data_IF_577059337459
#
_entry.id   IF_577059337459
#
_cell.length_a   1.000
_cell.length_b   1.000
_cell.length_c   1.000
_cell.angle_alpha   90.00
_cell.angle_beta   90.00
_cell.angle_gamma   90.00
#
_symmetry.space_group_name_H-M   'P 1'
#
loop_
_entity.id
_entity.type
_entity.pdbx_description
1 polymer ?
#
# COMPACT_ATOMS: atom_id res chain seq x y z
N UNK A 1 -58.69 76.87 25.92
CA UNK A 1 -58.97 76.77 27.17
C UNK A 1 -58.42 75.35 27.33
N UNK A 2 -57.28 74.96 28.11
CA UNK A 2 -57.10 73.51 28.39
C UNK A 2 -56.48 72.62 27.57
N UNK A 3 -55.50 71.89 28.27
CA UNK A 3 -54.61 72.05 29.25
C UNK A 3 -53.53 70.43 28.69
N UNK A 4 -52.41 70.67 28.91
CA UNK A 4 -51.09 69.62 28.60
C UNK A 4 -51.18 68.70 29.14
N UNK A 5 -50.30 66.90 28.55
CA UNK A 5 -49.22 67.01 29.15
C UNK A 5 -47.94 66.57 28.85
N UNK A 6 -46.72 66.59 28.94
CA UNK A 6 -45.74 66.25 29.40
C UNK A 6 -45.74 64.78 29.70
N UNK A 7 -44.58 63.64 28.75
CA UNK A 7 -44.39 62.80 30.39
C UNK A 7 -43.17 62.45 29.22
N UNK A 8 -42.43 62.51 30.67
CA UNK A 8 -40.56 62.47 30.77
C UNK A 8 -40.41 60.92 30.43
N UNK A 9 -38.91 60.25 30.65
CA UNK A 9 -38.64 59.18 29.46
C UNK A 9 -38.56 57.96 30.20
N UNK A 10 -38.47 57.10 29.83
CA UNK A 10 -37.55 55.72 30.46
C UNK A 10 -37.03 54.84 29.94
N UNK A 11 -35.21 54.56 29.91
CA UNK A 11 -34.70 54.24 29.36
C UNK A 11 -35.28 52.48 28.53
N UNK A 12 -34.56 52.21 27.41
CA UNK A 12 -34.83 51.07 26.62
C UNK A 12 -33.20 50.74 26.27
N UNK A 13 -32.57 49.79 26.91
CA UNK A 13 -31.27 48.94 26.72
C UNK A 13 -31.14 48.47 25.55
N UNK A 14 -30.40 49.31 24.96
CA UNK A 14 -30.11 48.83 23.15
C UNK A 14 -29.69 46.97 23.19
N UNK A 15 -30.53 46.43 23.09
CA UNK A 15 -30.00 44.74 22.70
C UNK A 15 -29.52 44.46 21.76
N UNK A 16 -28.12 44.46 21.88
CA UNK A 16 -27.75 44.38 20.88
C UNK A 16 -27.64 43.05 20.02
N UNK A 17 -27.60 43.05 18.52
CA UNK A 17 -27.85 41.84 17.52
C UNK A 17 -27.00 40.54 18.04
N UNK A 18 -27.83 39.71 17.80
CA UNK A 18 -26.99 38.14 18.14
C UNK A 18 -25.77 37.81 17.75
N UNK A 19 -25.12 37.57 17.62
CA UNK A 19 -23.52 37.47 17.18
C UNK A 19 -23.92 36.38 15.72
N UNK A 20 -23.97 36.44 14.20
CA UNK A 20 -23.74 36.15 13.25
C UNK A 20 -22.57 34.92 13.75
N UNK A 21 -23.63 33.07 13.74
CA UNK A 21 -23.16 32.10 14.05
C UNK A 21 -22.15 32.21 12.70
N UNK A 22 -20.76 31.95 12.96
CA UNK A 22 -19.49 31.75 12.28
C UNK A 22 -20.12 30.43 11.37
N UNK A 23 -20.37 29.45 10.48
CA UNK A 23 -20.50 28.04 9.92
C UNK A 23 -19.29 27.70 10.16
N UNK A 24 -19.23 27.19 11.44
CA UNK A 24 -18.25 26.05 11.34
C UNK A 24 -19.07 24.81 10.39
N UNK A 25 -18.76 25.15 9.60
CA UNK A 25 -19.01 23.61 8.37
C UNK A 25 -17.54 22.85 8.02
N UNK A 26 -16.92 23.08 9.04
CA UNK A 26 -16.50 21.51 8.43
C UNK A 26 -17.09 20.45 7.55
N UNK A 27 -16.24 20.88 6.37
CA UNK A 27 -17.44 19.95 5.07
C UNK A 27 -16.94 18.83 5.34
N UNK A 28 -17.63 17.68 5.53
CA UNK A 28 -16.55 16.20 5.94
C UNK A 28 -16.19 15.93 4.43
N UNK A 29 -15.07 15.16 4.44
CA UNK A 29 -14.16 14.96 3.70
C UNK A 29 -14.95 13.81 2.82
N UNK A 30 -15.33 13.94 1.44
CA UNK A 30 -16.05 12.82 1.04
C UNK A 30 -14.89 12.60 -0.25
N UNK A 31 -14.58 11.18 -0.12
CA UNK A 31 -13.59 10.51 -1.24
C UNK A 31 -14.24 10.54 -2.89
N UNK A 32 -13.07 11.09 -3.55
CA UNK A 32 -13.47 11.08 -4.98
C UNK A 32 -14.50 9.86 -5.91
N UNK A 33 -14.22 8.36 -4.89
CA UNK A 33 -14.62 7.12 -5.15
C UNK A 33 -15.08 6.57 -3.97
N UNK A 34 -16.59 5.89 -3.64
CA UNK A 34 -17.08 5.21 -2.83
C UNK A 34 -17.12 4.20 -3.92
N UNK A 35 -16.60 2.89 -2.74
CA UNK A 35 -16.79 1.35 -3.03
C UNK A 35 -17.80 0.71 -2.23
N UNK A 36 -18.78 -0.33 -2.39
CA UNK A 36 -19.93 -0.89 -1.84
C UNK A 36 -18.55 -1.80 -1.11
N UNK A 37 -19.28 -2.89 0.00
CA UNK A 37 -18.36 -3.79 0.51
C UNK A 37 -18.16 -5.03 -0.25
N UNK A 38 -19.02 -5.27 -1.25
CA UNK A 38 -19.16 -6.29 -2.31
C UNK A 38 -18.89 -6.29 -3.15
N UNK A 39 -18.49 -5.00 -4.22
CA UNK A 39 -17.31 -4.52 -4.89
C UNK A 39 -16.16 -4.71 -4.24
N UNK A 40 -15.75 -4.17 -3.11
CA UNK A 40 -14.44 -4.40 -2.52
C UNK A 40 -14.12 -6.04 -2.73
N UNK A 41 -14.62 -6.37 -1.91
CA UNK A 41 -14.84 -8.27 -1.86
C UNK A 41 -14.31 -8.68 -3.19
N UNK A 42 -15.06 -8.54 -4.19
CA UNK A 42 -15.47 -9.36 -5.46
C UNK A 42 -14.13 -8.48 -6.02
N UNK A 43 -13.19 -7.25 -5.97
CA UNK A 43 -12.13 -6.55 -6.34
C UNK A 43 -10.97 -7.31 -5.62
N UNK A 44 -11.05 -7.87 -4.50
CA UNK A 44 -10.28 -9.03 -3.92
C UNK A 44 -9.85 -9.72 -4.17
N UNK A 45 -11.02 -10.52 -4.35
CA UNK A 45 -10.92 -12.00 -5.36
C UNK A 45 -10.28 -11.68 -6.69
N UNK A 46 -10.38 -11.12 -7.65
CA UNK A 46 -9.92 -10.92 -8.83
C UNK A 46 -8.46 -10.52 -8.59
N UNK A 47 -8.07 -9.30 -8.06
CA UNK A 47 -6.76 -8.55 -7.86
C UNK A 47 -5.60 -9.29 -6.99
N UNK A 48 -5.94 -10.89 -7.01
CA UNK A 48 -4.79 -11.83 -6.40
C UNK A 48 -4.12 -11.76 -7.39
N UNK A 49 -2.63 -12.23 -7.60
CA UNK A 49 -2.22 -12.47 -8.51
C UNK A 49 -2.33 -14.07 -8.59
N UNK A 50 -2.61 -13.96 -10.11
CA UNK A 50 -3.33 -15.05 -10.47
C UNK A 50 -2.42 -15.63 -12.04
N UNK A 51 -2.31 -17.19 -12.16
CA UNK A 51 -1.54 -17.59 -13.58
C UNK A 51 -2.64 -16.87 -14.89
N UNK A 52 -2.35 -16.56 -16.26
CA UNK A 52 -2.77 -16.96 -17.44
C UNK A 52 -3.90 -17.71 -17.46
N UNK A 53 -4.84 -17.22 -18.00
CA UNK A 53 -6.54 -17.60 -18.68
C UNK A 53 -5.64 -18.69 -20.04
N UNK A 54 -5.82 -19.61 -20.01
CA UNK A 54 -5.37 -20.63 -21.39
C UNK A 54 -6.66 -21.01 -22.07
N UNK A 55 -6.44 -20.40 -23.51
CA UNK A 55 -7.79 -20.83 -23.97
C UNK A 55 -7.27 -20.92 -25.93
N UNK A 56 -8.27 -21.41 -26.74
CA UNK A 56 -7.82 -21.20 -28.09
C UNK A 56 -8.84 -20.34 -29.10
N UNK A 57 -8.53 -20.09 -29.97
CA UNK A 57 -9.45 -19.05 -30.41
C UNK A 57 -8.41 -19.49 -32.35
N UNK A 58 -9.16 -20.19 -32.97
CA UNK A 58 -9.26 -21.26 -34.36
C UNK A 58 -8.01 -22.05 -33.80
N UNK A 59 -7.05 -21.68 -34.60
CA UNK A 59 -6.03 -22.68 -34.49
C UNK A 59 -5.18 -22.19 -33.70
N UNK A 60 -4.85 -20.91 -33.38
CA UNK A 60 -4.32 -20.15 -32.24
C UNK A 60 -4.72 -20.31 -30.80
N UNK A 61 -3.81 -20.55 -29.86
CA UNK A 61 -3.34 -20.44 -28.74
C UNK A 61 -3.82 -18.80 -27.80
N UNK A 62 -4.67 -18.65 -26.96
CA UNK A 62 -4.91 -17.56 -26.60
C UNK A 62 -4.79 -17.69 -25.14
N UNK A 63 -3.70 -16.75 -24.61
CA UNK A 63 -3.78 -16.36 -22.83
C UNK A 63 -3.79 -15.04 -22.62
N UNK A 64 -4.98 -14.87 -21.90
CA UNK A 64 -5.05 -13.68 -21.02
C UNK A 64 -5.04 -12.96 -19.49
N UNK A 65 -4.05 -12.42 -19.09
CA UNK A 65 -3.74 -12.46 -17.71
C UNK A 65 -4.21 -11.26 -17.38
N UNK A 66 -4.92 -11.33 -16.13
CA UNK A 66 -4.93 -9.87 -15.77
C UNK A 66 -3.72 -9.12 -15.58
N UNK A 67 -3.58 -7.80 -15.79
CA UNK A 67 -2.50 -7.08 -15.82
C UNK A 67 -2.41 -5.91 -14.13
N UNK A 68 -3.65 -5.33 -14.14
CA UNK A 68 -4.01 -4.07 -13.21
C UNK A 68 -5.29 -3.75 -13.52
N UNK A 69 -6.00 -3.11 -11.96
CA UNK A 69 -6.83 -2.57 -12.33
C UNK A 69 -6.78 -0.81 -12.23
N UNK A 70 -7.43 -0.39 -13.18
CA UNK A 70 -6.68 1.22 -13.60
C UNK A 70 -8.18 1.80 -13.08
N UNK A 71 -8.03 2.88 -12.56
CA UNK A 71 -9.11 4.03 -11.82
C UNK A 71 -9.60 4.93 -12.60
N UNK A 72 -8.15 5.38 -12.85
CA UNK A 72 -8.24 6.70 -14.10
C UNK A 72 -7.63 6.20 -15.53
N UNK A 73 -8.41 6.82 -16.07
CA UNK A 73 -8.10 6.57 -17.72
C UNK A 73 -6.64 7.23 -18.01
N UNK A 74 -5.76 6.44 -18.65
CA UNK A 74 -4.37 6.73 -18.93
C UNK A 74 -4.65 6.94 -20.41
N UNK A 75 -4.17 7.98 -20.98
CA UNK A 75 -4.02 8.22 -22.96
C UNK A 75 -3.39 6.79 -23.45
N UNK A 76 -3.50 6.44 -24.46
CA UNK A 76 -3.20 4.97 -25.22
C UNK A 76 -2.63 5.33 -26.44
N UNK A 77 -1.30 5.13 -26.67
CA UNK A 77 -0.84 5.47 -28.31
C UNK A 77 -1.77 4.29 -29.05
N UNK A 78 -2.11 3.67 -28.75
CA UNK A 78 -2.84 2.44 -29.78
C UNK A 78 -4.25 2.80 -30.19
N UNK A 79 -4.61 2.77 -30.87
CA UNK A 79 -6.65 2.94 -31.30
C UNK A 79 -7.04 1.45 -31.07
N UNK A 80 -8.25 2.10 -30.06
CA UNK A 80 -8.77 0.43 -29.72
C UNK A 80 -10.48 0.55 -30.46
N UNK A 81 -10.99 -0.17 -29.91
CA UNK A 81 -12.14 -0.42 -30.48
C UNK A 81 -13.47 -1.64 -29.30
N UNK A 82 -14.26 -0.30 -29.07
CA UNK A 82 -14.69 -0.65 -27.48
C UNK A 82 -16.03 -1.32 -28.10
N UNK A 83 -16.04 -2.87 -27.50
CA UNK A 83 -17.22 -3.62 -27.99
C UNK A 83 -18.20 -3.77 -27.12
N UNK A 84 -19.46 -3.58 -27.55
CA UNK A 84 -20.36 -3.53 -26.49
C UNK A 84 -21.25 -4.68 -26.47
N UNK A 85 -21.43 -5.21 -25.57
CA UNK A 85 -22.22 -6.85 -24.90
C UNK A 85 -23.77 -6.23 -24.29
N UNK A 86 -24.62 -7.16 -24.39
CA UNK A 86 -25.86 -6.95 -23.45
C UNK A 86 -25.65 -8.14 -22.44
N UNK A 87 -25.65 -7.84 -21.61
CA UNK A 87 -25.40 -9.19 -20.68
C UNK A 87 -26.23 -9.74 -19.87
N UNK A 88 -27.88 -9.52 -20.50
CA UNK A 88 -29.12 -9.66 -19.67
C UNK A 88 -29.61 -8.31 -19.15
N UNK A 89 -29.88 -7.25 -19.39
CA UNK A 89 -29.97 -5.60 -19.58
C UNK A 89 -28.99 -4.91 -18.47
N UNK A 90 -27.84 -5.10 -18.70
CA UNK A 90 -26.41 -4.89 -18.39
C UNK A 90 -25.37 -4.75 -19.61
N UNK A 91 -24.72 -3.70 -19.71
CA UNK A 91 -23.97 -2.67 -20.25
C UNK A 91 -22.49 -3.02 -20.33
N UNK A 92 -21.62 -4.30 -20.53
CA UNK A 92 -20.34 -4.51 -20.72
C UNK A 92 -19.65 -3.89 -21.88
N UNK A 93 -18.69 -3.39 -21.45
CA UNK A 93 -17.72 -2.87 -22.42
C UNK A 93 -16.32 -3.21 -22.40
N UNK A 94 -15.49 -4.33 -23.58
CA UNK A 94 -14.65 -4.93 -23.97
C UNK A 94 -13.95 -4.10 -25.11
N UNK A 95 -12.99 -3.40 -24.62
CA UNK A 95 -12.13 -2.56 -25.89
C UNK A 95 -10.77 -3.12 -25.75
N UNK A 96 -10.76 -3.73 -27.01
CA UNK A 96 -9.85 -4.12 -28.02
C UNK A 96 -8.53 -3.27 -28.94
N UNK A 97 -7.36 -3.74 -29.18
CA UNK A 97 -6.92 -2.73 -29.73
C UNK A 97 -7.33 -3.38 -31.32
N UNK A 98 -7.17 -2.51 -32.45
CA UNK A 98 -7.93 -3.07 -33.62
C UNK A 98 -6.67 -4.06 -34.11
N UNK A 99 -5.65 -4.02 -34.15
CA UNK A 99 -4.99 -5.65 -35.05
C UNK A 99 -5.09 -6.54 -34.11
N UNK A 100 -5.57 -6.50 -32.91
CA UNK A 100 -6.48 -7.59 -32.26
C UNK A 100 -7.58 -7.77 -32.65
N UNK A 101 -8.47 -6.95 -32.60
CA UNK A 101 -9.77 -7.35 -33.65
C UNK A 101 -9.87 -7.85 -34.74
N UNK A 102 -8.80 -7.65 -35.65
CA UNK A 102 -8.39 -7.69 -36.77
C UNK A 102 -8.02 -8.94 -36.64
N UNK A 103 -7.35 -9.61 -35.76
CA UNK A 103 -6.53 -11.23 -35.90
C UNK A 103 -7.73 -12.08 -35.43
N UNK A 104 -8.86 -11.99 -34.50
CA UNK A 104 -9.74 -11.92 -34.00
C UNK A 104 -10.59 -12.46 -35.42
N UNK A 105 -11.17 -11.33 -36.12
CA UNK A 105 -12.39 -11.27 -37.44
C UNK A 105 -11.20 -12.31 -38.18
N UNK A 106 -9.92 -13.16 -38.47
CA UNK A 106 -9.49 -13.50 -39.36
C UNK A 106 -9.66 -15.30 -39.00
N UNK A 107 -9.85 -15.30 -37.89
CA UNK A 107 -10.19 -16.56 -37.42
C UNK A 107 -11.49 -17.30 -38.01
N UNK A 108 -12.56 -16.32 -38.27
CA UNK A 108 -13.66 -16.75 -38.63
C UNK A 108 -13.59 -17.27 -40.49
N UNK A 109 -12.96 -15.91 -41.29
CA UNK A 109 -12.44 -15.79 -42.23
C UNK A 109 -11.15 -15.68 -43.19
N UNK A 110 -10.09 -16.16 -42.94
CA UNK A 110 -9.20 -15.79 -44.13
C UNK A 110 -8.82 -14.47 -44.23
N UNK A 111 -8.25 -13.48 -43.99
CA UNK A 111 -8.19 -12.82 -45.39
C UNK A 111 -9.24 -11.61 -44.96
N UNK A 112 -10.12 -11.91 -44.34
CA UNK A 112 -11.14 -10.68 -43.61
C UNK A 112 -10.63 -9.26 -43.44
N UNK A 113 -10.65 -8.20 -43.90
CA UNK A 113 -10.49 -6.56 -43.13
C UNK A 113 -11.40 -6.81 -42.22
N UNK A 114 -11.50 -5.88 -41.18
CA UNK A 114 -12.46 -5.41 -40.56
C UNK A 114 -13.52 -4.76 -40.83
N UNK A 115 -14.47 -5.44 -41.14
CA UNK A 115 -15.75 -5.27 -41.69
C UNK A 115 -16.56 -4.14 -41.46
N UNK A 116 -17.53 -3.14 -41.87
CA UNK A 116 -18.52 -2.02 -41.40
C UNK A 116 -19.38 -3.19 -40.68
N UNK A 117 -20.12 -1.78 -39.66
CA UNK A 117 -21.32 -2.56 -39.00
C UNK A 117 -22.47 -2.60 -40.14
N UNK A 118 -23.40 -3.60 -39.76
CA UNK A 118 -23.45 -4.12 -38.78
C UNK A 118 -22.54 -5.41 -38.35
N UNK A 119 -21.70 -6.09 -39.39
CA UNK A 119 -21.05 -7.50 -40.04
C UNK A 119 -19.75 -7.31 -38.99
N UNK A 120 -19.40 -6.15 -38.39
CA UNK A 120 -18.59 -6.19 -38.15
C UNK A 120 -18.58 -7.03 -36.24
N UNK A 121 -19.91 -6.52 -35.80
CA UNK A 121 -20.51 -6.71 -34.15
C UNK A 121 -20.24 -8.26 -34.92
N UNK A 122 -21.20 -8.53 -35.49
CA UNK A 122 -21.43 -10.51 -35.89
C UNK A 122 -20.41 -11.09 -35.87
N UNK A 123 -19.71 -10.33 -36.85
CA UNK A 123 -18.34 -11.58 -36.54
C UNK A 123 -17.45 -11.96 -35.58
N UNK A 124 -17.19 -10.54 -35.17
CA UNK A 124 -15.96 -10.30 -33.90
C UNK A 124 -17.07 -11.57 -32.88
N UNK A 125 -18.36 -11.45 -32.57
CA UNK A 125 -19.51 -11.89 -31.73
C UNK A 125 -19.02 -13.87 -31.87
N UNK A 126 -18.81 -14.03 -33.17
CA UNK A 126 -18.66 -15.44 -33.48
C UNK A 126 -17.12 -16.04 -33.37
N UNK A 127 -16.62 -14.68 -33.28
CA UNK A 127 -14.80 -15.35 -33.12
C UNK A 127 -15.11 -15.13 -31.66
N UNK A 128 -15.48 -14.98 -30.87
CA UNK A 128 -15.12 -14.67 -29.86
C UNK A 128 -15.87 -15.81 -28.70
N UNK A 129 -17.04 -16.52 -29.35
CA UNK A 129 -17.90 -17.43 -29.03
C UNK A 129 -17.09 -18.31 -27.98
N UNK A 130 -16.00 -19.12 -28.45
CA UNK A 130 -15.39 -19.71 -27.61
C UNK A 130 -14.94 -19.27 -26.01
N UNK A 131 -14.51 -18.13 -25.88
CA UNK A 131 -14.60 -16.81 -24.48
C UNK A 131 -15.53 -16.92 -24.24
N UNK A 132 -17.02 -16.90 -24.87
CA UNK A 132 -18.58 -15.66 -24.40
C UNK A 132 -19.03 -17.24 -23.64
N UNK A 133 -19.03 -18.33 -24.47
CA UNK A 133 -19.95 -19.46 -24.31
C UNK A 133 -19.46 -20.17 -22.65
N UNK A 134 -18.31 -20.04 -22.12
CA UNK A 134 -18.04 -20.52 -20.81
C UNK A 134 -18.70 -19.41 -19.66
N UNK A 135 -19.18 -18.29 -19.96
CA UNK A 135 -19.55 -16.98 -19.25
C UNK A 135 -21.21 -17.73 -19.56
N UNK A 136 -21.16 -17.38 -20.67
CA UNK A 136 -23.01 -17.47 -20.99
C UNK A 136 -23.34 -19.30 -19.98
N UNK A 137 -22.99 -19.93 -20.23
CA UNK A 137 -23.22 -21.28 -19.26
C UNK A 137 -23.30 -20.88 -17.76
N UNK A 138 -22.42 -20.04 -17.48
CA UNK A 138 -22.67 -19.94 -15.89
C UNK A 138 -23.42 -18.97 -15.91
N UNK A 139 -23.38 -17.94 -16.34
CA UNK A 139 -24.43 -16.65 -16.36
C UNK A 139 -26.17 -17.24 -16.38
N UNK A 140 -26.33 -18.35 -17.05
CA UNK A 140 -27.82 -19.05 -17.93
C UNK A 140 -28.08 -17.71 -19.02
N UNK A 141 -27.17 -17.27 -19.55
CA UNK A 141 -27.81 -16.21 -20.63
C UNK A 141 -26.91 -15.62 -21.42
N UNK A 142 -27.56 -15.39 -22.41
CA UNK A 142 -26.73 -14.91 -23.72
C UNK A 142 -25.81 -13.64 -23.60
N UNK A 143 -24.42 -13.70 -23.86
CA UNK A 143 -23.85 -12.25 -24.15
C UNK A 143 -24.02 -12.31 -25.89
N UNK A 144 -24.53 -10.99 -26.12
CA UNK A 144 -24.99 -10.71 -27.50
C UNK A 144 -24.01 -9.47 -27.39
N UNK A 145 -23.31 -9.31 -28.72
CA UNK A 145 -22.52 -7.75 -29.63
C UNK A 145 -23.26 -7.22 -29.86
N UNK A 146 -23.59 -5.84 -29.10
CA UNK A 146 -24.84 -5.11 -29.78
C UNK A 146 -24.06 -4.31 -31.08
N UNK A 147 -22.59 -3.57 -30.89
CA UNK A 147 -22.22 -2.83 -31.55
C UNK A 147 -20.74 -2.43 -31.25
N UNK A 148 -20.04 -2.12 -32.16
CA UNK A 148 -18.57 -1.70 -31.64
C UNK A 148 -18.27 -0.46 -32.07
N UNK A 149 -17.28 0.50 -31.46
CA UNK A 149 -17.55 1.72 -31.71
C UNK A 149 -15.86 1.86 -31.34
N UNK A 150 -15.65 3.21 -31.83
CA UNK A 150 -14.07 3.67 -31.74
C UNK A 150 -13.91 3.86 -30.03
N UNK A 151 -12.78 3.68 -29.38
CA UNK A 151 -13.16 3.69 -27.93
C UNK A 151 -12.71 5.41 -27.28
N UNK A 152 -14.32 5.89 -26.84
CA UNK A 152 -14.76 6.88 -26.57
C UNK A 152 -14.92 6.99 -25.06
N UNK A 153 -15.00 5.60 -24.65
CA UNK A 153 -16.00 5.36 -23.33
C UNK A 153 -14.56 5.79 -22.02
N UNK A 154 -14.73 6.37 -21.15
CA UNK A 154 -14.51 6.80 -19.96
C UNK A 154 -14.78 6.03 -18.66
N UNK A 155 -13.85 5.57 -17.88
CA UNK A 155 -14.44 4.89 -16.90
C UNK A 155 -12.97 4.26 -15.95
N UNK A 156 -12.85 3.61 -14.85
CA UNK A 156 -12.20 2.50 -14.42
C UNK A 156 -12.73 0.96 -15.08
N UNK A 157 -11.64 0.56 -15.28
CA UNK A 157 -11.38 -0.54 -16.17
C UNK A 157 -10.49 -1.92 -15.53
N UNK A 158 -10.35 -2.80 -15.93
CA UNK A 158 -9.74 -3.98 -15.99
C UNK A 158 -8.78 -4.21 -17.15
N UNK A 159 -7.39 -4.32 -16.52
CA UNK A 159 -6.53 -4.33 -18.16
C UNK A 159 -5.90 -5.66 -18.14
N UNK A 160 -5.71 -6.15 -19.07
CA UNK A 160 -5.31 -7.72 -19.56
C UNK A 160 -4.16 -7.62 -20.36
N UNK A 161 -3.40 -8.36 -20.44
CA UNK A 161 -2.43 -8.70 -21.14
C UNK A 161 -3.00 -9.94 -22.08
N UNK A 162 -2.52 -10.08 -22.87
CA UNK A 162 -3.07 -10.89 -24.40
C UNK A 162 -2.31 -11.63 -24.86
N UNK A 163 -1.64 -12.29 -24.77
CA UNK A 163 -0.99 -13.20 -26.28
C UNK A 163 -2.33 -14.12 -27.19
N UNK A 164 -2.22 -13.76 -28.48
CA UNK A 164 -3.10 -14.67 -29.48
C UNK A 164 -1.79 -14.88 -30.83
N UNK A 165 -1.29 -16.21 -30.57
CA UNK A 165 -0.32 -16.81 -31.45
C UNK A 165 1.08 -16.08 -31.20
N UNK A 166 1.66 -15.00 -31.83
CA UNK A 166 2.63 -14.50 -32.22
C UNK A 166 2.12 -12.72 -31.71
N UNK A 167 1.11 -12.33 -31.49
CA UNK A 167 0.19 -10.87 -31.02
C UNK A 167 0.58 -10.57 -29.84
N UNK A 168 1.37 -9.98 -29.14
CA UNK A 168 1.18 -9.62 -27.77
C UNK A 168 0.77 -7.84 -27.57
N UNK A 169 -0.51 -7.84 -26.86
CA UNK A 169 -1.33 -6.39 -26.82
C UNK A 169 -1.99 -6.62 -25.31
N UNK A 170 -2.57 -5.46 -25.26
CA UNK A 170 -3.73 -4.97 -23.97
C UNK A 170 -4.92 -5.00 -24.21
N UNK A 171 -5.71 -6.00 -23.93
CA UNK A 171 -7.08 -5.86 -23.78
C UNK A 171 -7.93 -4.64 -22.27
N UNK A 172 -9.13 -4.26 -22.47
CA UNK A 172 -9.50 -3.62 -21.69
C UNK A 172 -11.06 -3.98 -21.27
N UNK A 173 -11.54 -4.27 -19.91
CA UNK A 173 -13.10 -4.34 -20.19
C UNK A 173 -13.17 -3.38 -18.78
N UNK A 174 -13.83 -2.40 -19.41
CA UNK A 174 -14.79 -1.09 -18.40
C UNK A 174 -15.40 -1.80 -17.31
N UNK A 175 -15.57 -1.43 -16.25
CA UNK A 175 -16.34 -1.19 -14.96
C UNK A 175 -17.50 -0.73 -14.71
N UNK A 176 -18.56 -1.39 -14.48
CA UNK A 176 -19.95 -0.93 -14.55
C UNK A 176 -20.15 0.54 -13.39
N UNK A 177 -20.95 1.02 -13.95
CA UNK A 177 -21.13 2.57 -13.41
C UNK A 177 -21.54 2.88 -12.22
N UNK A 178 -21.95 1.67 -11.74
CA UNK A 178 -21.95 2.07 -10.07
C UNK A 178 -21.33 1.40 -9.28
N UNK A 179 -20.32 1.49 -8.35
CA UNK A 179 -19.05 0.72 -7.66
C UNK A 179 -19.90 0.76 -6.59
N UNK A 180 -20.57 2.03 -6.04
CA UNK A 180 -21.41 1.97 -4.89
C UNK A 180 -22.38 0.89 -4.94
N UNK A 181 -23.20 0.32 -5.69
CA UNK A 181 -24.32 -0.82 -5.14
C UNK A 181 -23.34 -2.25 -5.65
N UNK A 182 -24.40 -3.19 -5.85
CA UNK A 182 -23.99 -4.64 -5.76
C UNK A 182 -23.22 -4.68 -7.30
N UNK A 183 -22.35 -5.84 -7.14
CA UNK A 183 -21.56 -6.15 -7.77
C UNK A 183 -22.49 -6.52 -9.23
N UNK A 184 -22.63 -6.51 -10.58
CA UNK A 184 -23.58 -7.08 -11.57
C UNK A 184 -22.94 -8.00 -11.54
N UNK A 185 -24.75 -9.23 -12.54
CA UNK A 185 -24.00 -10.79 -12.25
C UNK A 185 -23.08 -11.13 -12.86
N UNK A 186 -22.61 -10.50 -14.33
CA UNK A 186 -21.73 -10.78 -14.98
C UNK A 186 -20.16 -10.48 -14.91
N UNK A 187 -20.42 -9.54 -13.60
CA UNK A 187 -18.97 -9.15 -13.16
C UNK A 187 -18.53 -10.23 -11.97
N UNK A 188 -19.50 -10.44 -11.73
CA UNK A 188 -19.99 -11.56 -10.77
C UNK A 188 -19.51 -13.01 -11.26
N UNK A 189 -19.78 -13.62 -11.89
CA UNK A 189 -19.62 -15.07 -13.06
C UNK A 189 -18.18 -14.74 -13.06
N UNK A 190 -17.78 -13.58 -14.34
CA UNK A 190 -16.00 -13.19 -14.29
C UNK A 190 -15.08 -13.50 -13.09
N UNK A 191 -15.46 -12.89 -12.35
CA UNK A 191 -14.62 -13.26 -10.64
C UNK A 191 -14.43 -14.29 -10.31
N UNK A 192 -15.50 -15.06 -10.51
CA UNK A 192 -15.73 -16.53 -10.17
C UNK A 192 -14.66 -17.59 -10.95
N UNK A 193 -14.86 -17.04 -12.13
CA UNK A 193 -14.47 -17.38 -13.34
C UNK A 193 -12.39 -17.51 -13.25
N UNK A 194 -12.05 -16.40 -13.24
CA UNK A 194 -10.86 -15.22 -12.86
C UNK A 194 -10.29 -16.57 -11.42
N UNK A 195 -11.57 -16.66 -10.00
CA UNK A 195 -11.06 -16.62 -8.96
C UNK A 195 -10.66 -18.81 -9.36
N UNK A 196 -10.93 -18.99 -9.75
CA UNK A 196 -10.72 -20.68 -10.45
C UNK A 196 -8.95 -20.54 -10.81
N UNK A 197 -8.67 -19.61 -11.50
CA UNK A 197 -7.12 -19.62 -11.92
C UNK A 197 -6.07 -20.06 -10.64
N UNK A 198 -4.69 -20.77 -11.16
CA UNK A 198 -4.14 -20.80 -9.56
C UNK A 198 -3.19 -19.63 -8.93
N UNK A 199 -3.03 -19.40 -8.36
CA UNK A 199 -2.58 -18.06 -7.36
C UNK A 199 -1.55 -18.53 -7.82
N UNK A 200 -0.44 -17.12 -8.08
CA UNK A 200 0.95 -17.18 -7.97
C UNK A 200 1.16 -16.22 -7.29
N UNK A 201 2.22 -16.57 -6.59
CA UNK A 201 2.93 -15.26 -5.61
C UNK A 201 3.94 -14.72 -6.43
N UNK A 202 3.48 -13.00 -6.45
CA UNK A 202 4.23 -12.34 -7.16
C UNK A 202 5.98 -12.06 -6.70
N UNK A 203 6.49 -12.56 -7.04
CA UNK A 203 7.91 -12.52 -6.90
C UNK A 203 8.30 -10.68 -6.20
N UNK A 204 8.61 -10.55 -5.03
CA UNK A 204 8.97 -9.61 -4.61
C UNK A 204 9.93 -9.29 -5.32
N UNK A 205 10.03 -8.04 -5.54
CA UNK A 205 10.56 -6.77 -6.14
C UNK A 205 12.17 -6.79 -5.38
N UNK A 206 13.33 -7.62 -5.58
CA UNK A 206 14.72 -7.32 -5.20
C UNK A 206 15.23 -6.29 -4.55
N UNK A 207 14.66 -5.18 -5.56
CA UNK A 207 15.21 -3.97 -5.15
C UNK A 207 14.73 -3.04 -3.94
N UNK A 208 13.71 -3.52 -3.72
CA UNK A 208 13.28 -2.87 -2.17
C UNK A 208 13.75 -2.12 -1.11
N UNK A 209 14.13 -1.16 -1.11
CA UNK A 209 15.19 -0.45 0.37
C UNK A 209 14.72 -1.15 1.30
N UNK A 210 15.80 -1.85 2.32
CA UNK A 210 15.79 -2.17 3.83
C UNK A 210 16.88 -1.20 4.67
N UNK A 211 16.72 -0.89 5.82
CA UNK A 211 17.81 -0.85 6.38
C UNK A 211 17.74 -1.69 7.65
N UNK A 212 19.13 -1.97 7.12
CA UNK A 212 19.78 -2.76 8.46
C UNK A 212 20.58 -1.85 9.56
N UNK A 213 20.01 -2.11 11.18
CA UNK A 213 20.52 -0.70 12.08
C UNK A 213 21.28 -2.19 13.16
N UNK A 214 22.45 -1.00 13.19
CA UNK A 214 22.93 -2.29 14.84
C UNK A 214 22.79 -1.91 15.80
N UNK A 215 22.12 -2.51 16.89
CA UNK A 215 21.95 -2.13 17.98
C UNK A 215 22.67 -2.87 18.92
N UNK A 216 23.16 -1.52 19.94
CA UNK A 216 24.30 -2.17 20.84
C UNK A 216 23.39 -1.80 22.45
N UNK A 217 22.23 -1.99 22.44
CA UNK A 217 21.58 -1.72 23.59
C UNK A 217 20.19 -0.96 23.31
N UNK A 218 19.27 -0.72 24.53
CA UNK A 218 18.00 -0.85 24.68
C UNK A 218 17.71 -0.09 26.15
N UNK A 219 16.83 0.86 26.49
CA UNK A 219 16.58 1.16 27.79
C UNK A 219 14.96 1.54 27.46
N UNK A 220 14.39 1.26 29.08
CA UNK A 220 12.70 1.79 28.65
C UNK A 220 13.03 2.95 29.92
N UNK A 221 12.36 3.92 29.88
CA UNK A 221 12.62 5.55 30.27
C UNK A 221 11.39 6.31 29.91
N UNK A 222 11.18 6.81 30.92
CA UNK A 222 9.45 8.22 31.30
C UNK A 222 10.34 8.76 30.06
N UNK A 223 9.07 9.73 29.32
CA UNK A 223 9.25 10.68 28.38
C UNK A 223 9.96 12.16 29.81
N UNK A 224 8.98 12.32 30.97
CA UNK A 224 9.63 13.48 31.78
C UNK A 224 11.44 13.22 31.95
N UNK A 225 11.46 11.66 32.26
CA UNK A 225 12.61 11.66 32.50
C UNK A 225 13.80 12.09 30.87
N UNK A 226 13.12 11.70 30.14
CA UNK A 226 14.24 12.18 28.67
C UNK A 226 13.92 13.81 28.67
N UNK A 227 12.84 14.46 28.66
CA UNK A 227 12.80 15.95 28.91
C UNK A 227 13.79 16.48 29.79
N UNK A 228 14.61 16.15 30.92
CA UNK A 228 15.48 16.33 32.30
C UNK A 228 16.34 16.35 31.39
N UNK A 229 16.63 15.15 31.34
CA UNK A 229 18.34 14.63 30.43
C UNK A 229 19.12 15.58 29.75
N UNK A 230 20.12 15.70 30.78
CA UNK A 230 21.23 16.96 30.04
C UNK A 230 22.50 16.34 29.65
N UNK A 231 23.44 17.03 28.55
CA UNK A 231 24.83 16.86 28.53
C UNK A 231 25.58 16.54 29.57
N UNK A 232 26.08 15.21 29.41
CA UNK A 232 27.24 14.40 30.82
C UNK A 232 26.40 12.85 32.01
N UNK A 233 25.23 13.87 31.24
CA UNK A 233 23.99 12.29 32.10
C UNK A 233 24.42 10.66 31.61
N UNK A 234 24.40 10.12 32.17
CA UNK A 234 24.91 8.74 31.89
C UNK A 234 23.46 7.77 31.74
N UNK A 235 23.23 7.30 30.43
CA UNK A 235 21.97 6.14 30.82
C UNK A 235 22.43 4.88 30.48
N UNK A 236 21.88 3.76 31.76
CA UNK A 236 22.35 2.45 32.00
C UNK A 236 21.11 1.70 31.24
N UNK A 237 21.31 1.08 30.22
CA UNK A 237 20.46 0.35 29.58
C UNK A 237 20.20 -0.92 30.00
N UNK A 238 18.96 -1.33 30.04
CA UNK A 238 18.55 -2.19 30.77
C UNK A 238 19.14 -3.97 29.88
N UNK A 239 19.56 -3.73 28.60
CA UNK A 239 20.10 -4.66 27.93
C UNK A 239 21.27 -4.14 27.13
N UNK A 240 22.52 -4.70 27.44
CA UNK A 240 23.30 -4.07 26.70
C UNK A 240 24.60 -5.43 25.91
N UNK A 241 24.29 -6.23 24.65
CA UNK A 241 25.08 -6.95 24.16
C UNK A 241 26.49 -6.63 24.10
N UNK A 242 26.78 -5.43 24.16
CA UNK A 242 27.67 -5.05 24.02
C UNK A 242 29.29 -5.42 24.98
N UNK A 243 28.18 -5.76 26.08
CA UNK A 243 29.20 -5.80 27.10
C UNK A 243 29.81 -7.40 26.82
N UNK A 244 29.36 -8.17 26.04
CA UNK A 244 29.34 -9.81 25.87
C UNK A 244 30.66 -9.29 24.35
N UNK A 245 30.71 -8.52 24.00
CA UNK A 245 31.51 -7.86 22.56
C UNK A 245 30.28 -8.36 21.34
N UNK A 246 28.88 -8.75 21.81
CA UNK A 246 27.97 -8.88 20.72
C UNK A 246 27.37 -7.57 20.10
N UNK A 247 26.70 -7.09 19.16
CA UNK A 247 25.79 -6.39 18.72
C UNK A 247 24.66 -7.42 17.90
N UNK A 248 23.38 -6.37 17.64
CA UNK A 248 22.37 -7.12 17.45
C UNK A 248 21.58 -6.35 16.30
N UNK A 249 22.01 -6.86 14.68
CA UNK A 249 21.55 -6.68 13.36
C UNK A 249 20.30 -7.05 13.30
N UNK A 250 19.43 -5.48 13.20
CA UNK A 250 17.81 -5.37 12.51
C UNK A 250 17.58 -4.82 11.43
N UNK A 251 16.55 -5.65 10.88
CA UNK A 251 15.79 -5.10 9.58
C UNK A 251 14.13 -5.54 9.69
N UNK A 252 13.87 -4.34 10.10
CA UNK A 252 12.22 -4.27 10.30
C UNK A 252 11.97 -5.18 11.64
N UNK A 253 11.13 -6.35 11.57
CA UNK A 253 10.84 -7.60 12.85
C UNK A 253 11.90 -8.50 12.64
N UNK A 254 13.28 -8.84 11.39
CA UNK A 254 14.05 -9.68 11.52
C UNK A 254 14.95 -9.10 12.19
N UNK A 255 16.03 -10.10 13.42
CA UNK A 255 16.97 -9.75 13.48
C UNK A 255 18.25 -11.07 14.00
N UNK A 256 19.73 -10.81 13.71
CA UNK A 256 20.48 -11.98 14.10
C UNK A 256 21.52 -11.34 14.98
N UNK A 257 22.40 -11.99 15.75
CA UNK A 257 23.53 -11.59 16.49
C UNK A 257 24.63 -11.24 15.13
N UNK A 258 25.31 -10.61 15.60
CA UNK A 258 26.82 -10.37 15.14
C UNK A 258 27.97 -10.02 16.14
N UNK A 259 28.86 -10.22 15.71
CA UNK A 259 30.26 -10.08 16.36
C UNK A 259 31.07 -9.04 16.01
N UNK A 260 31.97 -8.24 17.59
CA UNK A 260 32.74 -7.15 17.05
C UNK A 260 34.10 -7.80 16.74
N UNK A 261 34.15 -7.30 15.57
CA UNK A 261 35.73 -7.61 14.66
C UNK A 261 36.92 -6.71 14.24
N UNK A 262 37.12 -5.54 15.63
CA UNK A 262 37.27 -4.04 15.13
C UNK A 262 36.44 -3.18 14.60
N UNK A 263 36.21 -3.11 13.35
CA UNK A 263 35.65 -1.71 13.01
C UNK A 263 34.76 -2.56 12.50
N UNK A 264 34.59 -4.07 11.94
CA UNK A 264 33.66 -4.64 11.53
C UNK A 264 32.41 -5.51 12.30
N UNK A 265 31.09 -6.04 11.54
CA UNK A 265 30.51 -6.39 12.58
C UNK A 265 30.15 -7.92 11.70
N UNK A 266 30.46 -9.01 12.26
CA UNK A 266 30.49 -10.46 11.82
C UNK A 266 29.30 -11.07 12.20
N UNK A 267 28.23 -11.55 11.10
CA UNK A 267 26.97 -12.24 11.06
C UNK A 267 27.09 -12.93 11.69
N UNK A 268 26.52 -13.69 12.99
CA UNK A 268 26.30 -15.31 13.44
C UNK A 268 25.15 -15.79 13.54
N UNK A 269 25.03 -15.91 12.01
CA UNK A 269 23.93 -16.40 11.82
C UNK A 269 22.50 -15.48 11.13
N UNK A 270 21.66 -16.37 10.45
CA UNK A 270 20.75 -15.98 9.54
C UNK A 270 20.07 -15.11 10.27
N UNK A 271 19.11 -13.75 9.51
CA UNK A 271 18.26 -13.40 10.18
C UNK A 271 17.11 -13.97 10.63
N UNK A 272 16.06 -13.44 11.82
CA UNK A 272 15.37 -14.36 12.11
C UNK A 272 13.55 -13.76 12.71
N UNK A 273 12.50 -14.21 12.28
CA UNK A 273 11.73 -13.42 12.45
C UNK A 273 11.41 -14.09 13.87
N UNK A 274 11.86 -13.71 15.31
CA UNK A 274 11.46 -14.66 16.81
C UNK A 274 11.11 -13.10 17.61
N UNK A 275 11.27 -13.42 18.94
CA UNK A 275 10.84 -12.26 19.84
C UNK A 275 12.19 -11.82 19.58
N UNK A 276 12.69 -10.38 19.60
CA UNK A 276 13.34 -9.74 19.36
C UNK A 276 13.95 -9.40 20.64
N UNK A 277 15.23 -9.81 21.16
CA UNK A 277 15.92 -10.02 22.43
C UNK A 277 15.72 -8.26 23.33
N UNK A 278 15.43 -7.54 22.55
CA UNK A 278 15.87 -5.94 23.03
C UNK A 278 14.04 -5.17 23.26
N UNK A 279 13.21 -5.84 22.55
CA UNK A 279 11.96 -5.66 22.23
C UNK A 279 11.42 -6.12 23.59
N UNK A 280 10.88 -5.23 24.45
CA UNK A 280 9.94 -5.38 25.65
C UNK A 280 8.44 -5.57 25.59
N UNK A 281 7.33 -6.39 25.53
CA UNK A 281 6.12 -6.31 25.48
C UNK A 281 5.30 -5.47 26.10
N UNK A 282 4.68 -4.54 25.26
CA UNK A 282 3.95 -3.21 25.70
C UNK A 282 2.68 -4.12 26.35
N UNK A 283 2.06 -3.62 27.87
CA UNK A 283 0.97 -3.83 28.33
C UNK A 283 0.16 -2.16 28.59
N UNK A 284 -0.99 -2.10 26.98
CA UNK A 284 -2.23 -1.25 27.26
C UNK A 284 -2.64 -1.16 28.35
N UNK A 285 -2.70 -0.06 29.22
CA UNK A 285 -3.82 0.77 29.52
C UNK A 285 -4.32 1.68 28.88
N UNK A 286 -5.67 1.59 28.56
CA UNK A 286 -6.60 2.83 28.08
C UNK A 286 -6.83 3.57 28.89
N UNK A 287 -6.50 5.41 29.01
CA UNK A 287 -6.83 6.21 29.78
C UNK A 287 -6.57 7.22 29.25
N UNK A 288 -7.41 8.13 28.50
CA UNK A 288 -6.73 9.58 28.30
C UNK A 288 -5.72 10.08 29.22
N UNK A 289 -4.96 10.90 28.68
CA UNK A 289 -3.46 11.17 29.54
C UNK A 289 -3.42 12.86 29.37
N UNK A 290 -3.78 13.54 30.77
CA UNK A 290 -3.28 14.78 31.64
C UNK A 290 -2.27 14.85 30.72
N UNK A 291 -1.25 16.27 30.63
CA UNK A 291 0.18 16.52 30.52
C UNK A 291 0.88 15.72 31.62
N UNK A 292 0.51 15.60 32.71
CA UNK A 292 1.40 14.95 33.94
C UNK A 292 1.04 13.21 33.73
N UNK A 293 0.25 13.28 32.74
CA UNK A 293 0.16 11.46 32.43
C UNK A 293 1.03 11.18 31.56
N UNK A 294 1.52 12.47 30.42
CA UNK A 294 2.27 12.08 29.21
C UNK A 294 3.72 11.72 29.76
N UNK A 295 4.24 12.71 31.20
CA UNK A 295 5.79 12.38 31.43
C UNK A 295 5.72 11.06 31.90
N UNK A 296 4.65 10.50 32.42
CA UNK A 296 4.72 9.01 32.80
C UNK A 296 4.77 8.36 31.75
N UNK A 297 4.41 8.62 30.50
CA UNK A 297 4.66 7.53 29.38
C UNK A 297 5.83 6.76 29.44
N UNK A 298 5.86 5.60 29.19
CA UNK A 298 7.03 4.52 28.97
C UNK A 298 7.47 4.29 27.67
N UNK A 299 8.54 4.71 27.65
CA UNK A 299 9.25 4.76 25.87
C UNK A 299 10.75 3.74 25.76
N UNK A 300 10.80 3.54 24.81
CA UNK A 300 12.18 2.80 24.68
C UNK A 300 12.99 3.14 23.78
N UNK A 301 14.33 3.51 24.14
CA UNK A 301 15.57 4.43 23.63
C UNK A 301 16.03 2.84 22.99
N UNK A 302 16.64 3.16 21.69
CA UNK A 302 17.29 2.24 21.26
C UNK A 302 18.76 2.73 20.70
N UNK A 303 20.20 2.07 21.17
CA UNK A 303 21.08 2.72 20.86
C UNK A 303 21.59 2.28 19.65
N UNK A 304 22.21 2.68 18.55
CA UNK A 304 22.52 2.32 17.50
C UNK A 304 23.88 2.74 16.89
N UNK A 305 24.87 1.78 16.63
CA UNK A 305 26.60 2.17 16.15
C UNK A 305 26.14 2.33 14.82
N UNK A 306 25.56 1.84 14.15
CA UNK A 306 25.62 2.11 12.54
C UNK A 306 24.25 1.87 11.85
N UNK A 307 23.98 2.02 10.80
CA UNK A 307 22.84 1.99 9.49
C UNK A 307 23.55 1.63 8.20
N UNK A 308 22.46 0.35 7.58
CA UNK A 308 23.18 0.29 6.10
C UNK A 308 22.15 0.49 5.50
N UNK A 309 21.76 0.89 4.56
CA UNK A 309 20.90 0.62 3.71
C UNK A 309 20.97 -0.10 2.24
N UNK A 310 19.91 -1.26 2.23
CA UNK A 310 20.62 -2.58 1.55
C UNK A 310 18.70 -2.52 0.54
N UNK A 311 19.34 -3.53 -0.33
CA UNK A 311 17.93 -3.98 -1.35
C UNK A 311 17.54 -5.17 -0.28
N UNK A 312 16.25 -5.47 -0.28
CA UNK A 312 15.97 -7.32 0.38
C UNK A 312 16.39 -8.48 -0.49
N UNK A 313 16.73 -8.03 -1.83
CA UNK A 313 17.55 -9.11 -2.43
C UNK A 313 19.08 -9.18 -1.79
N UNK A 314 19.58 -8.27 -1.71
CA UNK A 314 20.69 -8.36 -0.38
C UNK A 314 20.78 -9.06 0.52
N UNK A 315 19.49 -8.42 1.57
CA UNK A 315 19.62 -8.80 2.83
C UNK A 315 19.16 -10.34 2.62
N UNK A 316 18.26 -11.04 1.42
CA UNK A 316 18.38 -12.76 1.54
C UNK A 316 19.67 -13.50 1.34
N UNK A 317 20.64 -12.49 0.25
CA UNK A 317 21.72 -13.51 0.27
C UNK A 317 22.70 -12.93 1.22
N UNK A 318 22.79 -12.37 2.41
CA UNK A 318 23.83 -12.13 3.50
C UNK A 318 23.46 -13.52 4.31
N UNK A 319 24.36 -14.39 4.67
CA UNK A 319 23.99 -15.56 5.69
C UNK A 319 25.31 -15.36 6.77
N UNK A 320 25.36 -15.97 7.67
CA UNK A 320 26.47 -16.12 8.42
C UNK A 320 28.30 -16.03 8.39
N UNK A 321 28.73 -15.58 8.94
CA UNK A 321 30.08 -14.75 8.22
C UNK A 321 30.15 -13.45 7.39
N UNK A 322 28.97 -13.59 7.02
CA UNK A 322 28.87 -11.67 6.53
C UNK A 322 29.46 -10.46 7.09
N UNK A 323 30.02 -9.69 6.91
CA UNK A 323 30.56 -8.46 7.31
C UNK A 323 30.27 -7.13 7.10
N UNK A 324 29.93 -6.72 8.23
CA UNK A 324 29.18 -4.88 7.97
C UNK A 324 30.19 -3.96 8.37
N UNK A 325 30.24 -2.96 7.63
CA UNK A 325 31.64 -2.47 7.82
C UNK A 325 31.12 -1.34 8.71
N UNK A 326 31.60 -1.16 10.11
CA UNK A 326 30.97 0.57 10.81
C UNK A 326 31.75 1.57 10.27
N UNK A 327 32.97 1.26 9.49
CA UNK A 327 33.61 3.05 9.38
C UNK A 327 34.33 3.67 10.30
N UNK A 328 34.18 3.37 11.86
CA UNK A 328 34.49 3.61 12.87
C UNK A 328 34.86 2.73 14.28
N UNK A 329 35.59 2.69 14.97
CA UNK A 329 35.76 2.26 16.40
C UNK A 329 34.34 2.26 16.77
N UNK A 330 33.68 1.18 17.62
CA UNK A 330 32.64 0.96 18.47
C UNK A 330 32.72 1.99 19.61
N UNK A 331 34.18 2.01 19.79
CA UNK A 331 34.16 3.20 21.48
C UNK A 331 33.41 4.78 20.59
N UNK A 332 33.49 4.58 19.45
CA UNK A 332 32.54 6.49 18.97
C UNK A 332 31.19 6.26 19.10
N UNK A 333 30.90 7.53 19.28
CA UNK A 333 29.47 8.03 19.95
C UNK A 333 28.21 6.96 19.00
N UNK A 334 27.32 6.87 19.53
CA UNK A 334 25.92 5.64 19.69
C UNK A 334 25.07 6.56 18.99
N UNK A 335 24.36 6.83 18.12
CA UNK A 335 22.93 7.01 18.07
C UNK A 335 22.05 7.05 19.06
N UNK A 336 21.09 7.66 19.51
CA UNK A 336 20.35 7.33 20.62
C UNK A 336 18.83 7.98 19.58
N UNK A 337 18.10 6.62 20.05
CA UNK A 337 16.37 6.75 19.04
C UNK A 337 15.47 6.61 19.75
N UNK A 338 14.34 7.34 19.24
CA UNK A 338 12.79 7.03 20.21
C UNK A 338 12.36 6.57 19.12
N UNK A 339 11.32 5.67 19.01
CA UNK A 339 10.62 5.22 18.25
C UNK A 339 10.99 5.42 16.20
N UNK A 340 12.33 4.56 16.74
CA UNK A 340 12.96 4.76 14.89
C UNK A 340 13.66 6.47 14.50
N UNK A 341 13.23 7.19 15.57
CA UNK A 341 13.91 8.80 15.04
C UNK A 341 14.83 8.77 15.91
N UNK A 342 16.26 9.02 15.44
CA UNK A 342 17.77 9.73 16.20
C UNK A 342 17.18 10.91 17.25
N UNK A 343 16.78 11.07 18.65
CA UNK A 343 16.99 11.97 19.43
C UNK A 343 18.18 12.64 20.31
N UNK A 344 19.10 11.58 19.88
CA UNK A 344 21.06 12.35 20.45
C UNK A 344 21.71 11.49 19.97
N UNK A 345 22.47 11.83 20.53
CA UNK A 345 24.26 11.24 20.21
C UNK A 345 24.87 10.97 22.06
N UNK A 346 25.18 9.58 22.11
CA UNK A 346 25.98 9.26 23.20
C UNK A 346 27.47 8.69 23.34
N UNK A 347 27.97 8.62 24.11
CA UNK A 347 29.42 8.13 24.14
C UNK A 347 29.11 6.63 24.89
N UNK A 348 29.54 5.31 24.50
CA UNK A 348 29.67 4.11 25.61
C UNK A 348 31.06 4.59 26.61
N UNK A 349 30.43 4.28 27.69
CA UNK A 349 31.68 4.59 28.50
C UNK A 349 31.20 3.57 29.71
N UNK A 350 32.02 2.96 30.69
CA UNK A 350 32.23 2.38 31.82
C UNK A 350 31.99 3.00 33.04
N UNK A 351 30.68 2.53 33.97
CA UNK A 351 30.64 2.69 35.60
C UNK A 351 30.58 1.45 35.98
N UNK A 352 31.93 1.35 36.93
CA UNK A 352 32.20 0.12 37.07
C UNK A 352 32.18 -0.66 36.95
N UNK A 353 31.29 -1.87 36.26
CA UNK A 353 31.43 -3.24 35.99
C UNK A 353 30.09 -3.29 34.60
N UNK A 354 29.49 -2.00 35.03
CA UNK A 354 28.50 -1.55 33.86
C UNK A 354 28.45 -0.52 32.32
N UNK A 355 27.96 -1.29 31.47
CA UNK A 355 28.36 0.01 30.57
C UNK A 355 26.73 0.81 30.42
N UNK A 356 27.21 2.15 29.88
CA UNK A 356 26.28 3.14 30.01
C UNK A 356 26.78 4.10 28.82
N UNK A 357 25.53 5.02 28.27
CA UNK A 357 25.59 5.59 26.99
C UNK A 357 25.76 7.10 27.47
N UNK A 358 26.81 7.74 27.53
CA UNK A 358 27.13 9.20 28.40
C UNK A 358 26.46 10.20 27.20
N UNK A 359 25.68 10.87 27.41
CA UNK A 359 24.55 11.91 26.46
C UNK A 359 25.97 13.01 26.53
N UNK A 360 26.23 13.34 25.01
CA UNK A 360 26.70 14.34 24.40
C UNK A 360 26.24 15.71 24.29
N UNK A 361 25.15 15.54 24.51
CA UNK A 361 23.84 16.99 24.05
C UNK A 361 22.30 16.62 24.92
N UNK A 362 21.93 17.59 24.75
CA UNK A 362 20.28 17.72 25.23
C UNK A 362 19.39 16.16 24.40
N UNK A 363 18.87 15.63 24.22
CA UNK A 363 18.16 14.66 23.73
C UNK A 363 17.30 16.09 23.05
N UNK A 364 16.96 16.14 21.85
CA UNK A 364 16.03 16.61 20.54
C UNK A 364 14.30 15.80 20.64
N UNK A 365 13.40 16.48 21.76
CA UNK A 365 12.08 16.13 21.83
C UNK A 365 11.75 17.47 21.14
N UNK A 366 10.90 17.22 19.88
CA UNK A 366 10.45 18.10 19.05
C UNK A 366 9.65 19.09 20.08
N UNK A 367 9.87 20.23 20.51
CA UNK A 367 9.25 20.70 21.12
C UNK A 367 7.45 21.79 20.29
#
# INVERSE_FOLDING_TARGET
MADTPTLAPACREGQAPPATQRPDGSVPFRPQLTLSHAVVSWLNEIAVFRGPLQSRLGDKPLSLRINRLVWQVEPTETSMLDCVFDAGGEMLVLSLPVPLAEALVATVQNGLSLPSEPTRSLVLELALEPLLAPLERLMQRHLQLLRTDEAATSGPYLEFDVAYGQLTSKARLLLFSSLDALVPPAFSVLGELLGRLPRQTPKLRSELPVIVAGQVGSLRITIGLVRQAQRGDALLPDAIPLARGQVILTAGALWAPAEIAGERLVLRGPFRSQSHPLKSRHMTTQQLPSEADIDSLEITLVFECGRWPMSIGTLRSINEGHVFELGRSLDGPVDILANGQRIGRGDIVRIGEELAVRLRGRLAVND
#
